data_IF_276932801695
#
_entry.id   IF_276932801695
#
_cell.length_a   1.000
_cell.length_b   1.000
_cell.length_c   1.000
_cell.angle_alpha   90.00
_cell.angle_beta   90.00
_cell.angle_gamma   90.00
#
_symmetry.space_group_name_H-M   'P 1'
#
loop_
_entity.id
_entity.type
_entity.pdbx_description
1 polymer ?
#
# COMPACT_ATOMS: atom_id res chain seq x y z
N UNK A 1 13.55 -39.43 9.17
CA UNK A 1 12.56 -39.00 8.46
C UNK A 1 11.85 -37.69 9.12
N UNK A 2 12.07 -36.25 9.08
CA UNK A 2 12.00 -34.93 9.94
C UNK A 2 11.81 -34.02 9.17
N UNK A 3 11.70 -34.12 7.84
CA UNK A 3 11.31 -32.30 7.08
C UNK A 3 10.00 -32.29 6.61
N UNK A 4 9.31 -32.95 6.62
CA UNK A 4 8.17 -32.58 5.75
C UNK A 4 6.90 -31.49 6.33
N UNK A 5 7.05 -31.47 8.21
CA UNK A 5 5.80 -31.31 8.46
C UNK A 5 6.02 -29.66 8.65
N UNK A 6 6.65 -29.14 9.06
CA UNK A 6 7.40 -26.96 8.92
C UNK A 6 6.62 -26.29 7.76
N UNK A 7 6.79 -26.72 6.23
CA UNK A 7 6.47 -26.16 5.58
C UNK A 7 4.97 -26.24 5.17
N UNK A 8 4.40 -27.55 5.62
CA UNK A 8 3.01 -27.76 5.37
C UNK A 8 2.25 -26.65 6.35
N UNK A 9 2.77 -26.67 7.28
CA UNK A 9 2.23 -25.54 8.79
C UNK A 9 1.84 -24.18 8.05
N UNK A 10 3.26 -24.18 8.11
CA UNK A 10 3.40 -22.29 7.00
C UNK A 10 2.33 -21.95 5.57
N UNK A 11 1.81 -22.63 4.67
CA UNK A 11 1.08 -22.90 3.80
C UNK A 11 -0.50 -22.79 4.80
N UNK A 12 -0.41 -23.73 5.60
CA UNK A 12 -1.97 -23.56 5.99
C UNK A 12 -1.94 -22.12 6.79
N UNK A 13 -1.09 -21.64 7.71
CA UNK A 13 -1.56 -20.23 8.10
C UNK A 13 -1.70 -19.24 7.05
N UNK A 14 -1.59 -18.94 6.02
CA UNK A 14 -1.45 -18.28 5.31
C UNK A 14 -2.51 -18.25 4.18
N UNK A 15 -3.07 -19.70 4.11
CA UNK A 15 -4.73 -20.09 3.24
C UNK A 15 -5.72 -19.32 4.26
N UNK A 16 -5.05 -19.90 5.46
CA UNK A 16 -6.24 -19.42 6.79
C UNK A 16 -6.35 -18.05 6.99
N UNK A 17 -5.13 -17.44 6.94
CA UNK A 17 -5.16 -15.40 7.31
C UNK A 17 -6.32 -14.86 6.19
N UNK A 18 -5.74 -15.45 4.64
CA UNK A 18 -6.82 -15.50 3.84
C UNK A 18 -8.25 -15.48 3.90
N UNK A 19 -8.24 -16.63 4.22
CA UNK A 19 -9.45 -16.61 4.15
C UNK A 19 -10.51 -16.35 5.71
N UNK A 20 -9.90 -15.33 6.47
CA UNK A 20 -9.95 -14.78 7.49
C UNK A 20 -10.31 -13.40 7.05
N UNK A 21 -9.36 -12.82 6.30
CA UNK A 21 -9.66 -11.73 5.33
C UNK A 21 -10.79 -11.34 4.70
N UNK A 22 -10.91 -12.54 3.74
CA UNK A 22 -12.51 -12.60 3.01
C UNK A 22 -13.25 -12.53 4.11
N UNK A 23 -13.36 -13.45 4.76
CA UNK A 23 -14.74 -13.55 5.53
C UNK A 23 -15.05 -11.91 6.40
N UNK A 24 -13.72 -11.11 6.70
CA UNK A 24 -13.99 -10.08 7.35
C UNK A 24 -14.48 -8.97 6.45
N UNK A 25 -14.18 -9.18 5.36
CA UNK A 25 -14.67 -8.14 4.40
C UNK A 25 -15.63 -8.53 4.05
N UNK A 26 -16.56 -9.65 4.26
CA UNK A 26 -18.30 -10.21 3.65
C UNK A 26 -18.30 -9.92 4.36
N UNK A 27 -18.63 -9.60 5.79
CA UNK A 27 -19.25 -8.92 6.95
C UNK A 27 -19.17 -7.80 7.10
N UNK A 28 -18.54 -7.28 6.02
CA UNK A 28 -18.76 -5.45 6.17
C UNK A 28 -19.43 -4.54 5.29
N UNK A 29 -20.39 -5.89 4.23
CA UNK A 29 -21.40 -5.24 3.33
C UNK A 29 -22.17 -5.26 4.14
N UNK A 30 -22.50 -3.74 4.71
CA UNK A 30 -23.71 -2.45 4.74
C UNK A 30 -24.13 -2.17 3.34
N UNK A 31 -25.19 -1.51 3.31
CA UNK A 31 -25.81 -0.41 2.44
C UNK A 31 -24.70 0.53 2.69
N UNK A 32 -23.51 0.46 0.94
CA UNK A 32 -22.74 1.13 1.49
C UNK A 32 -23.24 3.06 1.88
N UNK A 33 -22.62 3.31 2.95
CA UNK A 33 -22.39 5.19 3.01
C UNK A 33 -21.80 4.93 1.43
N UNK A 34 -22.42 6.68 0.75
CA UNK A 34 -21.52 6.96 0.19
C UNK A 34 -20.07 6.97 0.63
N UNK A 35 -19.28 6.62 -0.42
CA UNK A 35 -17.23 6.02 -0.19
C UNK A 35 -16.84 7.70 0.61
N UNK A 36 -16.45 7.09 1.66
CA UNK A 36 -15.64 9.17 1.80
C UNK A 36 -14.67 9.18 0.88
N UNK A 37 -14.27 10.45 0.67
CA UNK A 37 -13.50 11.00 -0.14
C UNK A 37 -12.16 10.45 0.23
N UNK A 38 -11.06 9.98 -1.25
CA UNK A 38 -10.11 9.43 -0.65
C UNK A 38 -9.08 9.80 -0.28
N UNK A 39 -9.30 11.12 -0.37
CA UNK A 39 -8.20 12.32 0.94
C UNK A 39 -8.46 12.06 1.94
N UNK A 40 -10.11 11.91 2.75
CA UNK A 40 -10.19 12.09 4.08
C UNK A 40 -9.57 10.50 4.66
N UNK A 41 -9.87 9.67 3.68
CA UNK A 41 -9.05 7.95 4.11
C UNK A 41 -7.59 7.79 4.19
N UNK A 42 -7.06 8.66 3.31
CA UNK A 42 -5.24 8.84 3.28
C UNK A 42 -5.47 9.78 4.70
N UNK A 43 -5.62 10.88 5.16
CA UNK A 43 -5.95 12.01 6.18
C UNK A 43 -6.40 10.69 7.59
N UNK A 44 -6.65 10.08 7.23
CA UNK A 44 -6.97 9.24 8.61
C UNK A 44 -5.57 8.28 9.06
N UNK A 45 -4.82 7.89 8.08
CA UNK A 45 -4.12 7.13 8.62
C UNK A 45 -2.69 8.20 9.28
N UNK A 46 -2.62 7.43 10.27
CA UNK A 46 -1.17 8.49 11.35
C UNK A 46 0.20 8.03 10.83
N UNK A 47 0.44 9.04 10.43
CA UNK A 47 2.23 9.14 9.77
C UNK A 47 3.00 9.28 11.12
N UNK A 48 2.62 10.04 11.79
CA UNK A 48 3.44 10.52 13.21
C UNK A 48 4.23 9.39 13.78
N UNK A 49 3.89 8.56 13.98
CA UNK A 49 4.39 7.77 14.95
C UNK A 49 5.51 6.32 13.82
N UNK A 50 5.41 6.69 12.56
CA UNK A 50 6.05 6.44 11.97
C UNK A 50 7.50 6.40 11.19
N UNK A 51 8.60 5.04 11.62
CA UNK A 51 10.00 6.11 10.95
C UNK A 51 10.22 5.96 9.78
N UNK A 52 11.69 6.53 9.26
CA UNK A 52 11.83 6.73 7.98
C UNK A 52 11.60 5.43 7.33
N UNK A 53 12.45 4.20 7.76
CA UNK A 53 12.21 2.98 6.63
C UNK A 53 10.77 2.52 6.42
N UNK A 54 9.71 2.60 7.75
CA UNK A 54 8.55 2.26 7.77
C UNK A 54 7.71 3.13 7.42
N UNK A 55 7.71 4.46 6.86
CA UNK A 55 7.30 5.20 5.62
C UNK A 55 7.43 4.81 4.41
N UNK A 56 8.94 4.24 3.66
CA UNK A 56 9.38 3.90 2.88
C UNK A 56 8.35 2.63 2.30
N UNK A 57 8.49 1.79 3.64
CA UNK A 57 7.57 0.91 2.97
C UNK A 57 6.45 1.07 2.98
N UNK A 58 5.68 1.79 3.19
CA UNK A 58 4.20 1.95 3.12
C UNK A 58 4.37 2.69 1.54
N UNK A 59 5.16 3.75 1.46
CA UNK A 59 4.77 4.09 0.01
C UNK A 59 5.42 2.96 -1.19
N UNK A 60 5.65 1.66 -0.91
CA UNK A 60 6.24 1.01 -1.75
C UNK A 60 4.43 0.27 -2.00
N UNK A 61 4.19 0.31 -0.60
CA UNK A 61 3.04 -0.59 -0.70
C UNK A 61 1.88 -0.35 -1.64
N UNK A 62 1.91 1.58 -0.75
CA UNK A 62 0.70 2.01 -1.22
C UNK A 62 0.83 2.55 -3.12
N UNK A 63 2.36 2.66 -3.13
CA UNK A 63 2.42 2.47 -4.76
C UNK A 63 2.08 1.24 -5.62
N UNK A 64 2.60 0.38 -5.50
CA UNK A 64 2.09 -1.48 -5.67
C UNK A 64 0.48 -1.25 -5.70
N UNK A 65 0.19 -1.02 -4.29
CA UNK A 65 -2.01 -1.12 -4.83
C UNK A 65 -2.20 -0.02 -5.95
N UNK A 66 -1.94 0.99 -6.19
CA UNK A 66 -1.79 2.16 -7.28
C UNK A 66 -1.93 1.48 -8.40
N UNK A 67 -1.17 0.74 -8.67
CA UNK A 67 -0.20 0.15 -9.82
C UNK A 67 -1.29 -1.07 -10.34
N UNK A 68 -2.01 -1.69 -9.37
CA UNK A 68 -2.77 -3.12 -9.24
C UNK A 68 -3.88 -2.33 -9.71
N UNK A 69 -4.76 -0.92 -9.06
CA UNK A 69 -5.83 -0.88 -9.60
C UNK A 69 -5.69 -0.17 -10.99
N UNK A 70 -5.03 0.75 -11.07
CA UNK A 70 -4.69 1.52 -12.75
C UNK A 70 -4.65 0.15 -13.60
N UNK A 71 -4.14 -0.95 -13.52
CA UNK A 71 -4.11 -2.02 -14.33
C UNK A 71 -5.83 -2.64 -14.36
N UNK A 72 -6.36 -2.68 -12.78
CA UNK A 72 -8.02 -2.73 -12.85
C UNK A 72 -8.73 -2.02 -13.92
N UNK A 73 -8.43 -0.93 -13.80
CA UNK A 73 -9.64 0.18 -14.41
C UNK A 73 -8.96 0.72 -15.85
N UNK A 74 -8.36 0.07 -16.35
CA UNK A 74 -8.09 -0.23 -17.43
C UNK A 74 -8.51 -1.73 -18.00
N UNK A 75 -8.60 -2.47 -17.55
CA UNK A 75 -9.41 -3.83 -18.01
C UNK A 75 -11.37 -3.13 -18.56
N UNK A 76 -11.60 -4.41 -19.88
CA UNK A 76 -12.92 -3.76 -20.51
C UNK A 76 -14.00 -3.45 -19.92
N UNK A 77 -14.15 -4.96 -18.52
CA UNK A 77 -14.90 -4.87 -17.38
C UNK A 77 -14.90 -3.90 -16.28
N UNK A 78 -13.84 -2.81 -16.39
CA UNK A 78 -14.06 -2.05 -15.59
C UNK A 78 -14.64 -0.37 -16.31
N UNK A 79 -15.34 -0.96 -17.39
CA UNK A 79 -15.74 -0.15 -18.43
C UNK A 79 -17.46 -0.11 -18.66
N UNK A 80 -18.04 0.51 -18.82
CA UNK A 80 -19.86 0.44 -18.83
C UNK A 80 -19.74 1.60 -19.97
N UNK A 81 -21.24 1.21 -21.07
CA UNK A 81 -21.74 1.68 -22.15
C UNK A 81 -22.59 2.66 -21.38
N UNK A 82 -23.11 4.05 -21.27
CA UNK A 82 -23.86 4.84 -20.63
C UNK A 82 -25.06 4.86 -22.40
N UNK A 83 -25.93 5.46 -22.20
CA UNK A 83 -27.10 5.18 -23.01
C UNK A 83 -26.98 6.23 -24.24
N UNK A 84 -26.32 6.61 -24.17
CA UNK A 84 -25.75 8.15 -24.65
C UNK A 84 -24.46 7.57 -25.88
N UNK A 85 -23.99 5.94 -25.34
CA UNK A 85 -22.49 5.73 -26.47
C UNK A 85 -21.32 5.65 -25.37
N UNK A 86 -21.25 6.56 -24.47
CA UNK A 86 -20.48 7.08 -23.76
C UNK A 86 -19.50 6.31 -22.74
N UNK A 87 -18.81 6.33 -22.50
CA UNK A 87 -17.89 5.17 -21.76
C UNK A 87 -17.70 5.72 -20.47
N UNK A 88 -18.31 5.08 -19.52
CA UNK A 88 -18.29 5.17 -17.82
C UNK A 88 -17.16 3.98 -16.98
N UNK A 89 -16.51 4.29 -16.18
CA UNK A 89 -16.55 3.43 -15.05
C UNK A 89 -17.47 2.78 -14.73
N UNK A 90 -17.23 1.55 -14.70
CA UNK A 90 -18.32 0.40 -14.27
C UNK A 90 -18.61 0.20 -12.51
N UNK A 91 -19.10 -0.19 -11.94
CA UNK A 91 -18.95 -0.36 -10.42
C UNK A 91 -17.51 -0.53 -9.89
N UNK A 92 -17.18 -1.69 -10.70
CA UNK A 92 -15.38 -2.20 -10.06
C UNK A 92 -14.78 -0.64 -11.08
N UNK A 93 -14.82 -0.68 -12.25
CA UNK A 93 -13.70 0.45 -11.76
C UNK A 93 -13.35 2.07 -11.52
N UNK A 94 -15.07 2.21 -10.64
CA UNK A 94 -15.38 2.95 -9.87
C UNK A 94 -14.37 2.90 -8.33
N UNK A 95 -14.60 1.32 -8.29
CA UNK A 95 -13.93 0.79 -7.14
C UNK A 95 -12.19 0.87 -6.52
N UNK A 96 -12.19 0.61 -8.11
CA UNK A 96 -10.40 0.37 -8.59
C UNK A 96 -10.25 1.70 -8.57
N UNK A 97 -10.40 2.41 -9.39
CA UNK A 97 -10.30 4.11 -9.35
C UNK A 97 -10.58 4.92 -7.81
N UNK A 98 -11.09 4.53 -7.13
CA UNK A 98 -10.90 5.17 -5.60
C UNK A 98 -9.74 4.78 -4.84
N UNK A 99 -9.99 3.12 -5.38
CA UNK A 99 -8.81 2.76 -4.03
C UNK A 99 -7.33 3.45 -4.90
N UNK A 100 -7.13 3.35 -5.94
CA UNK A 100 -5.75 4.19 -7.22
C UNK A 100 -5.95 5.70 -6.10
N UNK A 101 -7.08 6.36 -6.31
CA UNK A 101 -7.06 7.89 -5.59
C UNK A 101 -6.59 7.69 -3.97
N UNK A 102 -6.87 6.70 -3.21
CA UNK A 102 -6.49 7.05 -1.94
C UNK A 102 -5.20 6.66 -1.53
N UNK A 103 -4.71 5.86 -2.54
CA UNK A 103 -3.05 5.47 -2.20
C UNK A 103 -2.26 6.63 -3.02
N UNK A 104 -2.57 7.35 -4.03
CA UNK A 104 -1.63 8.81 -4.47
C UNK A 104 -2.37 9.68 -3.45
N UNK A 105 -3.28 9.97 -2.94
CA UNK A 105 -2.90 10.47 -2.10
C UNK A 105 -2.64 10.30 -0.52
N UNK A 106 -2.29 9.27 -0.62
CA UNK A 106 -1.35 8.46 0.85
C UNK A 106 -0.10 8.56 0.37
N UNK A 107 0.19 7.95 -0.81
CA UNK A 107 1.80 8.75 -1.57
C UNK A 107 2.12 10.08 -1.02
N UNK A 108 1.99 11.26 -1.69
CA UNK A 108 1.60 12.66 -1.16
C UNK A 108 2.30 12.59 -0.03
N UNK A 109 1.37 12.29 0.94
CA UNK A 109 1.55 12.51 2.30
C UNK A 109 2.77 11.70 3.04
N UNK A 110 3.19 10.92 2.53
CA UNK A 110 4.43 10.24 2.96
C UNK A 110 5.47 10.65 2.30
N UNK A 111 5.42 11.25 1.15
CA UNK A 111 6.69 11.88 0.63
C UNK A 111 6.53 13.33 1.31
N UNK A 112 5.84 13.94 1.65
CA UNK A 112 5.76 14.94 2.87
C UNK A 112 6.06 14.44 4.29
N UNK A 113 5.93 13.88 4.63
CA UNK A 113 6.45 12.86 5.85
C UNK A 113 7.93 12.44 5.61
N UNK A 114 8.40 12.12 5.15
CA UNK A 114 9.84 11.68 4.28
C UNK A 114 10.86 13.15 4.69
N UNK A 115 9.86 13.69 3.60
CA UNK A 115 10.46 15.33 3.76
C UNK A 115 10.91 15.67 5.14
N UNK A 116 9.53 16.39 5.85
CA UNK A 116 9.78 16.01 7.56
C UNK A 116 10.69 15.63 8.00
N UNK A 117 10.80 14.35 8.01
CA UNK A 117 11.38 13.24 9.01
C UNK A 117 13.20 13.37 8.56
N UNK A 118 13.53 13.88 7.18
CA UNK A 118 15.12 14.31 6.41
C UNK A 118 15.23 15.39 6.67
N UNK A 119 14.79 16.53 7.15
CA UNK A 119 14.96 17.94 7.23
C UNK A 119 15.25 18.31 7.94
N UNK A 120 15.87 17.44 9.60
CA UNK A 120 16.86 18.11 11.13
C UNK A 120 17.84 17.25 10.68
N UNK A 121 18.47 16.31 9.53
CA UNK A 121 19.56 15.72 9.20
C UNK A 121 20.51 16.36 8.01
N UNK A 122 20.46 17.53 7.91
CA UNK A 122 21.25 17.88 7.14
C UNK A 122 22.70 18.09 7.07
N UNK A 123 23.27 17.19 5.99
CA UNK A 123 24.63 16.44 6.10
C UNK A 123 25.35 15.67 6.98
N UNK A 124 25.69 16.06 8.05
CA UNK A 124 25.82 15.29 8.92
C UNK A 124 25.21 14.15 9.53
N UNK A 125 24.10 13.57 9.19
CA UNK A 125 23.73 12.57 9.86
C UNK A 125 23.98 11.20 8.42
N UNK A 126 24.08 11.70 7.20
CA UNK A 126 24.39 10.63 5.79
C UNK A 126 25.35 10.54 5.99
N UNK A 127 26.35 11.39 6.55
CA UNK A 127 27.72 11.25 6.64
C UNK A 127 28.13 10.12 7.90
N UNK A 128 27.86 10.11 9.08
CA UNK A 128 27.35 9.31 9.86
C UNK A 128 26.68 7.76 9.77
N UNK A 129 25.82 7.78 9.06
CA UNK A 129 25.35 6.25 8.50
C UNK A 129 26.23 5.96 7.44
N UNK A 130 26.82 6.48 6.45
CA UNK A 130 27.87 5.74 5.57
C UNK A 130 29.39 5.64 6.36
N UNK A 131 29.34 6.35 7.48
CA UNK A 131 30.88 5.54 8.24
C UNK A 131 30.23 4.43 9.01
N UNK A 132 29.14 4.21 9.67
CA UNK A 132 28.97 3.02 10.49
C UNK A 132 28.67 2.11 9.31
N UNK A 133 28.00 1.84 8.04
CA UNK A 133 27.91 1.18 7.42
C UNK A 133 29.61 0.82 6.48
N UNK A 134 30.59 1.36 6.41
CA UNK A 134 31.67 1.75 5.50
C UNK A 134 32.58 0.96 7.25
N UNK A 135 32.67 0.97 8.61
CA UNK A 135 32.66 0.19 9.38
C UNK A 135 32.43 -0.87 10.21
N UNK A 136 30.64 -1.20 9.62
CA UNK A 136 30.76 -2.30 9.51
C UNK A 136 30.52 -3.50 8.85
N UNK A 137 31.26 -3.13 7.98
CA UNK A 137 31.29 -4.23 6.29
C UNK A 137 32.99 -4.76 6.53
N UNK A 138 32.87 -6.46 7.47
CA UNK A 138 33.90 -6.92 7.30
C UNK A 138 34.90 -6.95 6.33
N UNK A 139 35.99 -6.38 6.81
CA UNK A 139 37.24 -5.98 5.40
C UNK A 139 37.44 -7.67 5.16
N UNK A 140 37.15 -7.78 3.91
CA UNK A 140 37.87 -8.89 2.90
C UNK A 140 38.69 -8.39 2.20
N UNK A 141 39.47 -8.09 2.58
CA UNK A 141 41.15 -8.82 2.17
C UNK A 141 41.06 -10.65 2.19
#
# INVERSE_FOLDING_TARGET
MGGNYRLLVRSTDLRQRAASLRERVRRRVRPAPTMPTPAAVAAAIDLGPLSAPELTALHDVAALIAEICSAITCQPRSIALAADGSEEPSPAGRFAGWQMSVCTALLDRVVDRLEEVGAPAGRDGLEQQLVEVVESMPSRL
#
